data_IF_924597090912
#
_entry.id   IF_924597090912
#
_cell.length_a   1.000
_cell.length_b   1.000
_cell.length_c   1.000
_cell.angle_alpha   90.00
_cell.angle_beta   90.00
_cell.angle_gamma   90.00
#
_symmetry.space_group_name_H-M   'P 1'
#
loop_
_entity.id
_entity.type
_entity.pdbx_description
1 polymer ?
#
# COMPACT_ATOMS: atom_id res chain seq x y z
N UNK A 1 -0.76 15.35 20.19
CA UNK A 1 0.09 14.03 20.44
C UNK A 1 0.28 13.70 19.35
N UNK A 2 1.75 13.78 19.33
CA UNK A 2 2.60 13.21 17.71
C UNK A 2 2.93 12.11 17.87
N UNK A 3 2.36 10.86 17.65
CA UNK A 3 2.73 9.36 17.39
C UNK A 3 4.05 9.10 16.93
N UNK A 4 5.37 9.31 17.62
CA UNK A 4 6.47 9.13 16.85
C UNK A 4 6.80 7.44 16.43
N UNK A 5 6.22 7.43 14.52
CA UNK A 5 6.24 6.52 14.01
C UNK A 5 7.77 6.24 14.46
N UNK A 6 8.32 4.80 15.23
CA UNK A 6 9.35 4.25 15.23
C UNK A 6 9.62 4.08 13.75
N UNK A 7 10.87 4.41 13.03
CA UNK A 7 11.26 4.10 11.88
C UNK A 7 11.95 2.77 12.17
N UNK A 8 11.68 1.49 12.62
CA UNK A 8 12.21 0.31 12.72
C UNK A 8 12.55 -0.17 11.33
N UNK A 9 14.13 0.24 10.27
CA UNK A 9 14.18 -0.57 9.01
C UNK A 9 14.64 -1.75 9.59
N UNK A 10 13.60 -2.92 9.27
CA UNK A 10 13.79 -3.97 9.29
C UNK A 10 14.06 -4.48 7.77
N UNK A 11 15.13 -4.10 7.59
CA UNK A 11 15.13 -5.11 6.01
C UNK A 11 15.41 -6.52 6.67
N UNK A 12 14.58 -7.22 6.03
CA UNK A 12 14.89 -8.47 5.51
C UNK A 12 16.13 -8.88 4.32
N UNK A 13 17.59 -9.01 5.06
CA UNK A 13 18.75 -8.63 3.98
C UNK A 13 18.36 -9.58 2.75
N UNK A 14 17.35 -10.64 2.80
CA UNK A 14 17.21 -11.51 1.92
C UNK A 14 16.34 -10.68 0.66
N UNK A 15 15.08 -9.94 1.29
CA UNK A 15 14.57 -8.94 0.72
C UNK A 15 15.04 -7.88 -0.31
N UNK A 16 15.78 -7.44 0.33
CA UNK A 16 16.50 -6.01 0.15
C UNK A 16 17.98 -6.69 -1.27
N UNK A 17 18.10 -7.78 -0.86
CA UNK A 17 19.42 -8.63 -2.15
C UNK A 17 18.58 -9.09 -3.18
N UNK A 18 16.59 -9.23 -3.28
CA UNK A 18 16.02 -9.95 -4.39
C UNK A 18 15.42 -8.13 -4.66
N UNK A 19 14.96 -7.06 -4.36
CA UNK A 19 14.72 -6.49 -4.70
C UNK A 19 16.15 -5.32 -4.97
N UNK A 20 16.70 -5.70 -5.66
CA UNK A 20 18.34 -5.12 -5.92
C UNK A 20 17.97 -3.56 -6.28
N UNK A 21 16.72 -3.30 -7.17
CA UNK A 21 16.42 -2.67 -7.77
C UNK A 21 15.32 -1.07 -7.37
N UNK A 22 15.13 -1.87 -5.60
CA UNK A 22 14.07 -1.09 -4.99
C UNK A 22 14.70 -1.08 -3.52
N UNK A 23 15.16 0.51 -3.31
CA UNK A 23 15.83 0.28 -1.63
C UNK A 23 14.32 0.06 -0.70
N UNK A 24 14.07 -0.58 0.41
CA UNK A 24 13.39 -0.39 1.71
C UNK A 24 13.55 0.80 2.23
N UNK A 25 12.68 1.42 2.43
CA UNK A 25 12.75 2.86 3.08
C UNK A 25 12.19 2.89 4.46
N UNK A 26 10.71 2.29 4.39
CA UNK A 26 9.97 1.82 5.56
C UNK A 26 9.12 0.75 5.39
N UNK A 27 8.64 -0.13 6.78
CA UNK A 27 7.72 -0.80 6.74
C UNK A 27 6.28 -0.38 6.83
N UNK A 28 5.42 0.16 6.48
CA UNK A 28 3.70 0.62 6.17
C UNK A 28 2.81 0.61 6.99
N UNK A 29 3.04 -1.05 7.37
CA UNK A 29 2.31 -2.12 7.93
C UNK A 29 3.11 -3.69 8.08
N UNK A 30 2.76 -4.22 9.06
CA UNK A 30 3.31 -5.45 9.79
C UNK A 30 2.41 -6.26 9.79
N UNK A 31 2.04 -7.44 9.36
CA UNK A 31 0.99 -8.38 9.58
C UNK A 31 1.66 -9.95 9.17
N UNK A 32 0.27 -10.60 10.18
CA UNK A 32 0.22 -12.05 9.40
C UNK A 32 -0.01 -12.60 8.07
N UNK A 33 -0.89 -11.48 7.28
CA UNK A 33 -1.43 -11.46 5.99
C UNK A 33 0.19 -11.20 5.58
N UNK A 34 1.11 -10.72 5.58
CA UNK A 34 1.80 -9.78 4.76
C UNK A 34 1.65 -8.52 4.84
N UNK A 35 3.34 -8.27 4.24
CA UNK A 35 3.90 -6.62 4.96
C UNK A 35 3.32 -5.75 3.61
N UNK A 36 3.76 -4.40 3.91
CA UNK A 36 3.24 -3.24 2.96
C UNK A 36 4.92 -2.68 2.84
N UNK A 37 5.46 -2.50 2.22
CA UNK A 37 6.92 -1.42 2.62
C UNK A 37 6.86 -0.37 1.45
N UNK A 38 7.33 1.14 2.17
CA UNK A 38 7.71 1.97 1.13
C UNK A 38 8.93 1.99 0.51
N UNK A 39 9.31 2.01 -0.55
CA UNK A 39 10.67 1.63 -1.39
C UNK A 39 10.94 2.52 -2.09
N UNK A 40 12.51 3.13 -2.22
CA UNK A 40 12.84 4.01 -3.51
C UNK A 40 13.02 2.92 -4.41
N UNK A 41 12.26 3.38 -5.86
CA UNK A 41 12.71 3.06 -7.24
C UNK A 41 14.49 3.33 -7.57
N UNK A 42 15.26 2.25 -7.60
CA UNK A 42 16.76 2.59 -7.84
C UNK A 42 16.77 2.32 -9.65
N UNK A 43 15.74 1.80 -10.41
CA UNK A 43 16.61 1.43 -12.24
C UNK A 43 16.49 2.51 -12.47
N UNK A 44 15.90 3.99 -12.26
CA UNK A 44 16.51 5.11 -13.11
C UNK A 44 16.92 6.13 -12.13
N UNK A 45 18.19 6.34 -12.26
CA UNK A 45 18.52 7.47 -11.21
C UNK A 45 17.91 8.83 -11.36
N UNK A 46 17.55 8.93 -12.61
CA UNK A 46 16.94 10.27 -13.13
C UNK A 46 15.78 10.49 -11.94
N UNK A 47 14.48 9.51 -12.08
CA UNK A 47 13.73 9.02 -11.43
C UNK A 47 13.55 8.64 -9.58
N UNK A 48 13.51 9.73 -9.21
CA UNK A 48 13.35 9.32 -7.65
C UNK A 48 11.79 8.81 -6.71
N UNK A 49 11.33 8.21 -7.44
CA UNK A 49 10.18 7.97 -7.61
C UNK A 49 9.93 6.92 -6.14
N UNK A 50 9.12 7.17 -5.39
CA UNK A 50 8.79 6.09 -4.19
C UNK A 50 7.77 4.92 -4.83
N UNK A 51 7.81 3.87 -4.30
CA UNK A 51 6.79 2.65 -5.16
C UNK A 51 6.95 2.08 -3.19
N UNK A 52 5.52 0.89 -3.51
CA UNK A 52 4.59 0.29 -2.59
C UNK A 52 5.20 -1.21 -2.95
N UNK A 53 5.48 -1.82 -2.22
CA UNK A 53 5.83 -3.17 -2.06
C UNK A 53 4.86 -3.89 -1.01
N UNK A 54 3.81 -4.91 -1.87
CA UNK A 54 3.13 -5.63 -1.05
C UNK A 54 3.51 -7.06 -1.28
N UNK A 55 3.16 -7.55 0.10
CA UNK A 55 4.12 -9.01 0.23
C UNK A 55 2.70 -10.03 0.13
N UNK A 56 2.25 -10.98 -0.52
CA UNK A 56 1.36 -12.06 0.02
C UNK A 56 2.16 -13.45 0.47
N UNK A 57 1.78 -13.27 2.18
CA UNK A 57 2.45 -14.48 2.47
C UNK A 57 2.14 -15.84 2.02
N UNK A 58 3.00 -16.78 1.66
CA UNK A 58 2.12 -18.06 1.25
C UNK A 58 1.36 -19.10 2.58
N UNK A 59 0.19 -19.61 2.28
CA UNK A 59 0.11 -20.42 3.49
C UNK A 59 -0.71 -19.52 4.23
N UNK A 60 -0.93 -18.32 4.39
CA UNK A 60 -1.44 -17.41 5.15
C UNK A 60 -3.18 -17.48 4.72
N UNK A 61 -3.84 -17.49 5.88
CA UNK A 61 -5.22 -16.85 5.86
C UNK A 61 -5.65 -17.65 4.36
N UNK A 62 -5.56 -19.25 4.17
CA UNK A 62 -6.66 -19.67 3.07
C UNK A 62 -8.11 -19.83 3.55
N UNK A 63 -9.02 -19.08 2.46
CA UNK A 63 -10.57 -19.37 2.33
C UNK A 63 -10.69 -20.61 2.55
N UNK A 64 -12.27 -20.85 2.38
CA UNK A 64 -13.09 -21.96 2.37
C UNK A 64 -12.70 -23.16 0.86
N UNK A 65 -11.98 -22.07 -0.13
CA UNK A 65 -11.83 -22.79 -1.59
C UNK A 65 -10.48 -22.77 -1.17
N UNK A 66 -9.15 -22.86 -0.40
CA UNK A 66 -8.08 -22.63 -0.32
C UNK A 66 -7.15 -21.37 -0.81
N UNK A 67 -7.91 -20.45 -1.11
CA UNK A 67 -7.26 -19.56 -1.33
C UNK A 67 -6.56 -18.34 -0.69
N UNK A 68 -5.34 -18.14 -0.58
CA UNK A 68 -4.28 -17.76 0.40
C UNK A 68 -4.39 -15.85 -0.04
N UNK A 69 -3.13 -15.40 0.68
CA UNK A 69 -3.13 -13.78 0.56
C UNK A 69 -1.85 -13.75 -1.02
N UNK A 70 -1.40 -14.71 -1.17
CA UNK A 70 -0.97 -14.87 -2.69
C UNK A 70 -2.41 -14.83 -3.68
N UNK A 71 -3.16 -15.83 -3.97
CA UNK A 71 -3.98 -15.41 -4.48
C UNK A 71 -4.53 -14.19 -4.54
N UNK A 72 -5.09 -13.47 -3.16
CA UNK A 72 -5.98 -12.11 -3.07
C UNK A 72 -4.49 -11.21 -3.58
N UNK A 73 -3.20 -11.49 -3.94
CA UNK A 73 -2.26 -10.10 -4.26
C UNK A 73 -2.83 -10.11 -5.85
N UNK A 74 -2.75 -11.57 -6.24
CA UNK A 74 -2.96 -11.67 -8.11
C UNK A 74 -4.18 -11.46 -8.31
N UNK A 75 -4.78 -11.61 -7.52
CA UNK A 75 -6.43 -11.23 -7.38
C UNK A 75 -5.95 -8.90 -8.04
N UNK A 76 -5.73 -8.62 -7.09
CA UNK A 76 -5.35 -7.09 -6.83
C UNK A 76 -4.79 -6.47 -8.22
N UNK A 77 -3.56 -7.81 -8.69
CA UNK A 77 -2.30 -7.08 -9.96
C UNK A 77 -3.92 -7.05 -10.85
N UNK A 78 -4.51 -8.87 -11.26
CA UNK A 78 -5.42 -8.66 -12.01
C UNK A 78 -6.32 -7.14 -12.20
N UNK A 79 -7.27 -7.37 -11.69
CA UNK A 79 -8.33 -6.24 -11.52
C UNK A 79 -8.02 -4.72 -11.90
N UNK A 80 -6.63 -4.47 -10.98
CA UNK A 80 -5.74 -3.24 -11.15
C UNK A 80 -5.07 -3.02 -12.90
N UNK A 81 -4.76 -3.80 -13.41
CA UNK A 81 -4.45 -4.20 -14.83
C UNK A 81 -5.49 -4.09 -15.72
N UNK A 82 -6.66 -4.88 -15.12
CA UNK A 82 -8.08 -4.77 -16.16
C UNK A 82 -8.56 -3.03 -16.07
N UNK A 83 -8.36 -2.19 -14.73
CA UNK A 83 -9.36 -0.49 -14.68
C UNK A 83 -8.33 0.16 -14.98
N UNK A 84 -6.72 0.20 -15.13
CA UNK A 84 -5.66 0.89 -15.43
C UNK A 84 -5.99 1.82 -16.53
N UNK A 85 -6.60 1.69 -17.26
CA UNK A 85 -6.90 2.59 -18.61
C UNK A 85 -8.61 3.40 -18.12
N UNK A 86 -9.26 2.89 -17.46
CA UNK A 86 -10.61 3.22 -16.89
C UNK A 86 -11.17 4.27 -15.94
N UNK A 87 -10.65 3.70 -14.43
CA UNK A 87 -10.21 4.60 -13.65
C UNK A 87 -8.68 5.20 -13.23
N UNK A 88 -8.58 6.52 -12.32
CA UNK A 88 -6.96 6.17 -12.12
C UNK A 88 -6.71 5.57 -10.73
N UNK A 89 -6.06 4.23 -11.05
CA UNK A 89 -5.53 3.04 -10.15
C UNK A 89 -3.65 3.73 -10.29
N UNK A 90 -3.21 3.09 -9.12
CA UNK A 90 -1.65 3.48 -9.17
C UNK A 90 -1.10 2.66 -9.77
N UNK A 91 -0.08 2.91 -10.72
CA UNK A 91 0.29 2.42 -11.77
C UNK A 91 1.39 0.83 -11.21
N UNK A 92 1.07 -0.41 -11.65
CA UNK A 92 1.72 -1.71 -11.42
C UNK A 92 3.03 -1.59 -12.04
N UNK A 93 4.47 -1.23 -11.38
CA UNK A 93 5.67 -1.53 -12.09
C UNK A 93 6.16 -2.95 -12.02
N UNK A 94 5.92 -4.14 -10.95
CA UNK A 94 6.08 -5.24 -10.93
C UNK A 94 6.14 -6.29 -10.23
N UNK A 95 5.43 -7.16 -10.68
CA UNK A 95 5.37 -8.70 -9.94
C UNK A 95 6.18 -9.94 -10.11
N UNK A 96 6.50 -10.43 -8.52
CA UNK A 96 7.73 -11.46 -8.85
C UNK A 96 7.24 -12.42 -7.70
N UNK A 97 7.83 -13.57 -8.03
CA UNK A 97 7.59 -14.79 -6.49
C UNK A 97 8.83 -14.89 -5.65
N UNK A 98 8.92 -15.27 -4.30
CA UNK A 98 10.13 -15.47 -3.97
C UNK A 98 10.20 -15.85 -2.56
N UNK A 99 10.67 -17.13 -2.47
CA UNK A 99 10.66 -18.02 -1.17
C UNK A 99 9.15 -18.58 -0.92
N UNK A 100 8.15 -18.36 -2.16
CA UNK A 100 6.77 -19.38 -2.04
C UNK A 100 5.79 -18.13 -1.68
N UNK A 101 6.17 -17.04 -1.50
CA UNK A 101 5.40 -15.15 -1.14
C UNK A 101 5.58 -14.39 -2.24
N UNK A 102 4.88 -13.78 -2.52
CA UNK A 102 3.78 -13.05 -3.75
C UNK A 102 4.65 -11.59 -3.50
N UNK A 103 4.69 -11.10 -4.48
CA UNK A 103 5.50 -9.38 -4.05
C UNK A 103 4.64 -8.84 -5.86
N UNK A 104 3.80 -7.30 -5.06
CA UNK A 104 3.40 -6.67 -6.10
C UNK A 104 4.18 -5.43 -6.17
N UNK A 105 4.80 -5.00 -6.83
CA UNK A 105 5.55 -3.25 -6.77
C UNK A 105 4.50 -2.84 -7.64
N UNK A 106 4.05 -1.21 -7.38
CA UNK A 106 2.99 -0.13 -7.43
C UNK A 106 3.34 1.01 -7.07
N UNK A 107 2.92 1.92 -7.81
CA UNK A 107 3.11 3.40 -7.66
C UNK A 107 2.70 3.67 -6.46
N UNK A 108 3.63 5.06 -5.73
CA UNK A 108 3.37 5.81 -4.38
C UNK A 108 2.84 6.84 -4.79
N UNK A 109 1.05 6.57 -4.73
CA UNK A 109 0.26 7.94 -4.05
C UNK A 109 1.01 8.83 -3.40
N UNK A 110 1.54 10.17 -4.02
CA UNK A 110 1.94 11.06 -2.56
C UNK A 110 0.47 11.42 -2.06
N UNK A 111 -0.02 12.46 -0.99
CA UNK A 111 -0.72 12.76 -0.76
C UNK A 111 -0.87 12.24 0.77
N UNK A 112 -3.01 12.41 1.02
CA UNK A 112 -3.14 12.21 2.05
C UNK A 112 -4.34 11.40 1.44
N UNK A 113 -4.50 10.18 2.36
CA UNK A 113 -5.73 9.07 2.45
C UNK A 113 -7.15 10.23 2.54
N UNK A 114 -8.28 9.61 1.64
CA UNK A 114 -9.47 10.07 1.92
C UNK A 114 -9.76 10.12 3.57
N UNK A 115 -9.66 8.96 4.49
CA UNK A 115 -9.41 8.84 5.29
C UNK A 115 -8.83 9.80 6.60
N UNK A 116 -7.77 10.25 6.04
CA UNK A 116 -7.11 11.19 6.55
C UNK A 116 -8.10 12.80 6.59
N UNK A 117 -8.22 13.02 5.32
CA UNK A 117 -9.02 14.52 5.12
C UNK A 117 -9.85 14.42 5.97
N UNK A 118 -11.02 13.43 5.40
CA UNK A 118 -12.38 13.24 6.46
C UNK A 118 -12.16 13.39 8.01
N UNK A 119 -10.91 12.92 8.70
CA UNK A 119 -10.79 12.36 9.93
C UNK A 119 -10.77 13.90 10.18
N UNK A 120 -9.67 14.53 9.72
CA UNK A 120 -9.29 15.99 9.54
C UNK A 120 -10.46 16.88 10.01
N UNK A 121 -11.82 16.79 9.01
CA UNK A 121 -12.79 17.63 9.33
C UNK A 121 -14.01 17.39 10.02
N UNK A 122 -13.87 16.11 10.69
CA UNK A 122 -14.48 15.63 11.66
C UNK A 122 -14.41 16.15 12.92
N UNK A 123 -13.03 16.40 13.13
CA UNK A 123 -12.28 16.91 14.44
C UNK A 123 -12.91 16.06 15.70
N UNK A 124 -12.96 14.90 15.75
CA UNK A 124 -13.79 13.90 16.85
C UNK A 124 -14.92 14.65 17.03
N UNK A 125 -15.78 14.88 16.23
CA UNK A 125 -16.74 15.38 16.20
C UNK A 125 -18.13 14.37 15.48
N UNK A 126 -19.41 14.19 15.64
CA UNK A 126 -20.00 13.69 15.26
C UNK A 126 -21.06 14.10 13.82
N UNK A 127 -21.28 13.42 12.89
CA UNK A 127 -22.11 14.00 12.02
C UNK A 127 -22.97 15.35 11.80
N UNK A 128 -23.71 15.01 12.86
CA UNK A 128 -24.59 16.26 13.42
C UNK A 128 -24.37 17.40 14.14
N UNK A 129 -23.02 17.40 14.44
CA UNK A 129 -22.37 18.19 15.61
C UNK A 129 -21.28 18.86 14.48
N UNK A 130 -21.42 18.77 13.11
CA UNK A 130 -20.89 19.34 12.00
C UNK A 130 -21.44 20.27 11.53
N UNK A 131 -20.78 21.55 11.10
CA UNK A 131 -21.45 22.92 10.44
C UNK A 131 -22.03 22.19 9.09
N UNK A 132 -22.96 22.91 8.45
CA UNK A 132 -23.39 22.87 7.31
C UNK A 132 -22.42 22.60 6.28
N UNK A 133 -21.44 23.53 5.69
CA UNK A 133 -20.55 23.87 5.67
C UNK A 133 -19.58 22.80 5.15
N UNK A 134 -19.08 21.82 6.43
CA UNK A 134 -18.32 20.61 6.63
C UNK A 134 -19.17 19.25 6.25
N UNK A 135 -20.35 19.40 6.59
CA UNK A 135 -20.80 18.19 5.74
C UNK A 135 -21.06 18.42 4.01
N UNK A 136 -20.85 19.51 3.49
CA UNK A 136 -21.21 19.63 2.48
C UNK A 136 -19.60 19.30 1.73
N UNK A 137 -18.71 20.14 2.24
CA UNK A 137 -17.12 19.82 2.09
C UNK A 137 -16.78 18.57 2.09
N UNK A 138 -17.47 17.25 2.57
CA UNK A 138 -17.06 15.73 2.94
C UNK A 138 -17.60 15.23 1.66
N UNK A 139 -19.33 15.68 0.88
CA UNK A 139 -19.78 15.34 0.26
C UNK A 139 -19.45 15.52 -1.53
N UNK A 140 -18.77 16.15 -1.37
CA UNK A 140 -17.77 16.97 -2.80
C UNK A 140 -16.32 16.68 -2.63
N UNK A 141 -16.11 15.34 -1.65
CA UNK A 141 -14.63 14.93 -2.07
C UNK A 141 -14.97 13.92 -3.36
#
# INVERSE_FOLDING_TARGET
MKTQISQKVYSDPEINKLLKDYLIISVLKEDKKGNVYKAKDCQDWLKTDHVIIKQGKAQMLPDEFGRGMKERLRWQLYVQQSLSNVVGTPEIKDFFRYKGHDYLIMEYIEGRTLREIVAGIFEKKTWDALSAENRISILEL
#
